data_IF_767790272110
#
_entry.id   IF_767790272110
#
_cell.length_a   1.000
_cell.length_b   1.000
_cell.length_c   1.000
_cell.angle_alpha   90.00
_cell.angle_beta   90.00
_cell.angle_gamma   90.00
#
_symmetry.space_group_name_H-M   'P 1'
#
loop_
_entity.id
_entity.type
_entity.pdbx_description
1 polymer ?
#
# COMPACT_ATOMS: atom_id res chain seq x y z
N UNK A 1 77.79 0.13 35.73
CA UNK A 1 77.94 -0.78 35.30
C UNK A 1 76.93 -1.29 34.33
N UNK A 2 77.12 -0.66 33.18
CA UNK A 2 76.22 -0.49 31.69
C UNK A 2 77.08 -1.43 30.76
N UNK A 3 76.41 -1.97 30.26
CA UNK A 3 76.38 -2.72 29.16
C UNK A 3 75.49 -2.67 28.34
N UNK A 4 75.96 -1.50 27.40
CA UNK A 4 75.57 -1.23 25.71
C UNK A 4 75.64 -2.35 24.97
N UNK A 5 74.54 -2.73 24.50
CA UNK A 5 75.06 -3.52 23.46
C UNK A 5 74.55 -3.14 22.48
N UNK A 6 75.17 -2.57 21.31
CA UNK A 6 75.02 -2.12 19.85
C UNK A 6 74.26 -2.96 18.71
N UNK A 7 72.94 -2.69 18.21
CA UNK A 7 72.81 -3.66 17.70
C UNK A 7 73.17 -3.21 15.75
N UNK A 8 73.23 -3.89 14.73
CA UNK A 8 73.58 -3.46 13.72
C UNK A 8 72.77 -3.42 12.34
N UNK A 9 72.05 -2.69 11.96
CA UNK A 9 70.96 -3.04 11.12
C UNK A 9 71.22 -2.62 10.11
N UNK A 10 71.25 -3.95 9.32
CA UNK A 10 71.98 -3.99 7.97
C UNK A 10 70.49 -3.46 6.97
N UNK A 11 70.64 -2.85 5.97
CA UNK A 11 69.45 -1.85 5.25
C UNK A 11 69.61 -2.80 3.96
N UNK A 12 68.98 -3.63 3.76
CA UNK A 12 68.77 -4.33 2.48
C UNK A 12 67.17 -3.73 1.63
N UNK A 13 67.99 -2.91 0.71
CA UNK A 13 66.76 -2.48 -0.01
C UNK A 13 66.63 -3.51 -0.90
N UNK A 14 65.52 -3.65 -0.54
CA UNK A 14 64.66 -4.65 -1.68
C UNK A 14 63.20 -3.66 -2.36
N UNK A 15 63.74 -3.45 -3.84
CA UNK A 15 63.01 -3.10 -4.55
C UNK A 15 61.60 -3.46 -4.93
N UNK A 16 60.69 -3.13 -4.44
CA UNK A 16 59.18 -3.71 -4.20
C UNK A 16 58.59 -2.94 -5.72
N UNK A 17 58.24 -3.32 -6.90
CA UNK A 17 57.65 -3.55 -8.06
C UNK A 17 56.60 -3.45 -7.79
N UNK A 18 55.86 -2.18 -7.81
CA UNK A 18 54.20 -1.88 -7.71
C UNK A 18 53.58 -2.40 -9.03
N UNK A 19 53.33 -3.24 -8.97
CA UNK A 19 51.96 -3.40 -10.09
C UNK A 19 51.00 -3.39 -9.71
N UNK A 20 50.94 -1.72 -10.54
CA UNK A 20 48.99 -1.28 -10.32
C UNK A 20 48.25 -2.58 -10.11
N UNK A 21 47.65 -2.47 -9.28
CA UNK A 21 45.93 -2.84 -9.06
C UNK A 21 45.16 -1.92 -10.15
N UNK A 22 45.00 -2.07 -10.71
CA UNK A 22 43.71 -1.42 -11.52
C UNK A 22 42.85 -1.40 -10.09
N UNK A 23 41.63 -0.27 -10.20
CA UNK A 23 40.47 -0.72 -9.46
C UNK A 23 39.54 -1.58 -9.87
N UNK A 24 38.86 -2.56 -9.59
CA UNK A 24 38.39 -3.65 -10.46
C UNK A 24 36.87 -2.51 -11.06
N UNK A 25 36.60 -2.67 -12.47
CA UNK A 25 35.96 -2.19 -13.26
C UNK A 25 34.61 -2.22 -12.10
N UNK A 26 33.89 -1.05 -12.18
CA UNK A 26 32.35 -1.01 -11.83
C UNK A 26 31.34 -1.73 -12.55
N UNK A 27 30.32 -2.02 -11.76
CA UNK A 27 29.84 -3.40 -12.58
C UNK A 27 29.14 -2.41 -13.88
N UNK A 28 30.11 -3.42 -14.80
CA UNK A 28 29.76 -2.81 -16.27
C UNK A 28 28.32 -3.28 -16.61
N UNK A 29 28.01 -2.01 -17.63
CA UNK A 29 27.01 -2.44 -18.52
C UNK A 29 26.19 -3.29 -18.45
N UNK A 30 24.97 -3.43 -18.42
CA UNK A 30 23.46 -4.21 -18.18
C UNK A 30 23.80 -4.67 -20.03
N UNK A 31 24.08 -5.84 -20.37
CA UNK A 31 24.14 -6.39 -21.62
C UNK A 31 22.12 -6.28 -22.21
N UNK A 32 22.17 -5.33 -22.89
CA UNK A 32 21.39 -4.90 -23.56
C UNK A 32 20.67 -6.65 -23.74
N UNK A 33 19.83 -7.95 -23.15
CA UNK A 33 19.19 -8.50 -23.48
C UNK A 33 18.15 -7.87 -23.93
N UNK A 34 17.81 -8.44 -25.70
CA UNK A 34 15.96 -8.01 -26.06
C UNK A 34 15.52 -8.68 -25.32
N UNK A 35 14.51 -7.63 -25.01
CA UNK A 35 13.34 -8.26 -24.90
C UNK A 35 12.50 -9.91 -25.21
N UNK A 36 12.00 -10.93 -24.79
CA UNK A 36 11.84 -12.14 -25.42
C UNK A 36 11.00 -11.85 -26.27
N UNK A 37 10.16 -12.55 -26.92
CA UNK A 37 9.57 -12.41 -27.54
C UNK A 37 7.77 -12.33 -27.03
N UNK A 38 8.09 -12.80 -25.78
CA UNK A 38 6.64 -13.18 -24.55
C UNK A 38 6.23 -11.73 -23.92
N UNK A 39 7.51 -10.70 -24.02
CA UNK A 39 6.99 -9.82 -23.50
C UNK A 39 7.00 -7.77 -24.36
N UNK A 40 6.18 -7.12 -24.03
CA UNK A 40 5.79 -6.11 -24.45
C UNK A 40 6.13 -4.93 -23.36
N UNK A 41 6.64 -3.55 -23.77
CA UNK A 41 6.72 -2.42 -23.05
C UNK A 41 5.53 -1.83 -22.74
N UNK A 42 5.92 -1.21 -21.43
CA UNK A 42 4.37 -0.73 -20.87
C UNK A 42 3.42 0.64 -21.60
N UNK A 43 4.04 0.77 -22.37
CA UNK A 43 3.47 1.95 -23.33
C UNK A 43 2.69 1.25 -24.66
N UNK A 44 3.23 -0.16 -24.58
CA UNK A 44 2.37 -0.76 -25.84
C UNK A 44 1.20 -1.64 -24.95
N UNK A 45 2.00 -2.24 -23.89
CA UNK A 45 0.59 -3.16 -22.76
C UNK A 45 -0.21 -1.76 -22.59
N UNK A 46 0.02 -0.81 -22.37
CA UNK A 46 -1.19 0.23 -22.48
C UNK A 46 -2.16 0.82 -23.73
N UNK A 47 -1.38 0.92 -24.56
CA UNK A 47 -2.28 0.59 -26.20
C UNK A 47 -3.04 -0.10 -26.22
N UNK A 48 -2.51 -1.60 -26.19
CA UNK A 48 -3.39 -2.49 -26.27
C UNK A 48 -4.34 -2.75 -25.69
N UNK A 49 -3.96 -1.99 -24.45
CA UNK A 49 -5.79 -1.66 -23.43
C UNK A 49 -6.59 -0.63 -23.32
N UNK A 50 -6.14 0.04 -24.35
CA UNK A 50 -7.20 1.18 -24.68
C UNK A 50 -7.16 2.01 -23.54
N UNK A 51 -5.24 1.88 -22.80
CA UNK A 51 -5.36 2.79 -21.71
C UNK A 51 -4.00 3.97 -22.05
N UNK A 52 -3.58 4.98 -20.92
CA UNK A 52 -2.39 5.93 -21.23
C UNK A 52 -1.88 5.42 -19.99
N UNK A 53 -0.16 5.79 -19.99
CA UNK A 53 0.75 5.93 -18.96
C UNK A 53 0.04 7.08 -18.54
N UNK A 54 -0.03 7.07 -17.27
CA UNK A 54 -0.48 8.26 -16.24
C UNK A 54 0.76 8.56 -15.42
N UNK A 55 1.09 7.42 -14.76
CA UNK A 55 2.61 7.43 -14.01
C UNK A 55 3.39 6.19 -14.50
N UNK A 56 4.71 6.68 -13.99
CA UNK A 56 5.88 5.87 -14.25
C UNK A 56 6.95 6.03 -13.47
N UNK A 57 6.68 5.22 -12.63
CA UNK A 57 8.38 5.04 -11.22
C UNK A 57 8.96 3.90 -11.44
N UNK A 58 9.71 4.00 -10.47
CA UNK A 58 10.71 3.18 -10.48
C UNK A 58 10.34 1.64 -9.38
N UNK A 59 9.37 1.87 -9.12
CA UNK A 59 8.62 1.03 -7.86
C UNK A 59 6.87 1.08 -8.88
N UNK A 60 6.76 1.73 -9.58
CA UNK A 60 4.77 1.45 -10.23
C UNK A 60 4.88 1.87 -11.42
N UNK A 61 4.02 1.47 -11.84
CA UNK A 61 3.51 2.23 -12.74
C UNK A 61 1.87 2.54 -12.98
N UNK A 62 0.83 3.11 -13.13
CA UNK A 62 -0.10 3.61 -13.15
C UNK A 62 -0.38 3.84 -15.04
N UNK A 63 -1.76 3.31 -15.29
CA UNK A 63 -2.23 3.16 -16.55
C UNK A 63 -3.28 3.09 -16.15
N UNK A 64 -4.39 4.50 -16.87
CA UNK A 64 -5.56 5.01 -16.97
C UNK A 64 -6.42 5.21 -18.39
N UNK A 65 -7.49 5.13 -17.85
CA UNK A 65 -8.54 5.95 -18.81
C UNK A 65 -9.58 6.43 -18.15
N UNK A 66 -10.92 6.89 -19.06
CA UNK A 66 -12.09 7.55 -17.92
C UNK A 66 -13.01 6.47 -17.19
N UNK A 67 -12.43 5.15 -17.26
CA UNK A 67 -13.53 4.33 -16.76
C UNK A 67 -12.67 3.19 -16.08
N UNK A 68 -11.18 2.35 -16.12
CA UNK A 68 -10.37 1.98 -15.69
C UNK A 68 -8.95 2.73 -15.08
N UNK A 69 -8.93 2.10 -14.07
CA UNK A 69 -7.22 2.30 -13.34
C UNK A 69 -6.60 1.22 -13.42
N UNK A 70 -5.16 1.17 -14.02
CA UNK A 70 -4.56 -0.02 -13.85
C UNK A 70 -2.94 0.32 -13.61
N UNK A 71 -2.79 -0.23 -12.09
CA UNK A 71 -1.22 -0.22 -10.77
C UNK A 71 -0.73 -1.34 -11.37
N UNK A 72 0.50 -1.64 -11.53
CA UNK A 72 1.46 -2.64 -11.79
C UNK A 72 2.70 -1.86 -10.86
N UNK A 73 2.49 -2.88 -9.87
CA UNK A 73 3.81 -2.47 -8.60
C UNK A 73 5.11 -3.25 -9.40
N UNK A 74 6.38 -2.66 -9.94
CA UNK A 74 7.63 -3.12 -10.99
C UNK A 74 8.36 -3.98 -9.89
N UNK A 75 8.35 -3.95 -8.36
CA UNK A 75 9.15 -4.76 -7.91
C UNK A 75 9.35 -6.11 -7.42
N UNK A 76 10.24 -6.63 -7.23
CA UNK A 76 9.99 -8.57 -7.21
C UNK A 76 8.83 -9.28 -6.93
N UNK A 77 8.42 -10.02 -7.15
CA UNK A 77 6.61 -10.01 -6.54
C UNK A 77 5.63 -9.10 -5.78
N UNK A 78 5.84 -7.90 -7.00
CA UNK A 78 4.79 -7.27 -7.22
C UNK A 78 3.40 -7.28 -8.17
N UNK A 79 2.91 -6.57 -6.88
CA UNK A 79 1.08 -6.64 -6.98
C UNK A 79 0.81 -6.51 -8.66
N UNK A 80 -0.50 -6.66 -8.76
CA UNK A 80 -0.82 -6.02 -10.34
C UNK A 80 -2.45 -6.15 -9.99
N UNK A 81 -3.00 -4.21 -9.89
CA UNK A 81 -4.29 -4.11 -9.74
C UNK A 81 -5.58 -3.14 -10.93
N UNK A 82 -6.40 -3.84 -10.73
CA UNK A 82 -7.30 -3.30 -11.88
C UNK A 82 -8.48 -3.02 -11.13
N UNK A 83 -8.53 -1.53 -11.27
CA UNK A 83 -9.93 -0.60 -10.58
C UNK A 83 -10.00 -1.25 -9.07
N UNK A 84 -8.96 -0.74 -8.46
CA UNK A 84 -8.49 -1.11 -6.80
C UNK A 84 -8.39 -2.60 -6.70
N UNK A 85 -8.63 -3.18 -7.74
CA UNK A 85 -8.86 -5.40 -6.98
C UNK A 85 -7.48 -5.86 -7.54
N UNK A 86 -7.15 -6.38 -6.89
CA UNK A 86 -5.49 -7.56 -7.07
C UNK A 86 -6.11 -8.34 -7.46
N UNK A 87 -5.49 -8.61 -8.99
CA UNK A 87 -5.53 -9.31 -9.91
C UNK A 87 -4.44 -10.74 -10.05
N UNK A 88 -3.59 -10.57 -9.13
CA UNK A 88 -2.31 -11.54 -8.70
C UNK A 88 -1.48 -10.57 -9.24
N UNK A 89 0.02 -11.71 -8.93
CA UNK A 89 1.50 -10.77 -9.17
C UNK A 89 1.73 -10.29 -10.72
N UNK A 90 2.84 -9.68 -10.83
CA UNK A 90 2.95 -8.98 -12.53
C UNK A 90 3.78 -9.60 -12.85
N UNK A 91 4.65 -10.80 -12.45
CA UNK A 91 5.55 -11.85 -12.79
C UNK A 91 6.73 -11.09 -13.55
N UNK A 92 7.51 -11.40 -14.03
CA UNK A 92 8.89 -10.83 -14.41
C UNK A 92 8.72 -9.45 -14.80
N UNK A 93 9.71 -8.44 -14.42
CA UNK A 93 9.75 -6.93 -14.87
C UNK A 93 11.08 -7.14 -15.75
N UNK A 94 11.13 -6.30 -16.55
CA UNK A 94 12.53 -6.36 -17.44
C UNK A 94 12.89 -5.36 -17.32
N UNK A 95 13.77 -4.46 -17.12
CA UNK A 95 14.29 -2.95 -17.23
C UNK A 95 15.52 -2.84 -18.37
N UNK A 96 14.91 -2.03 -19.44
CA UNK A 96 16.28 -2.23 -20.50
C UNK A 96 15.91 -0.69 -20.83
N UNK A 97 17.33 0.10 -21.20
CA UNK A 97 17.03 1.18 -21.43
C UNK A 97 16.32 2.31 -20.91
N UNK A 98 16.05 2.30 -19.79
CA UNK A 98 15.38 3.12 -19.21
C UNK A 98 13.63 2.81 -18.94
N UNK A 99 13.35 2.21 -20.20
CA UNK A 99 11.75 1.39 -20.11
C UNK A 99 11.66 -0.37 -19.49
N UNK A 100 10.48 -0.27 -19.01
CA UNK A 100 9.61 -1.32 -17.98
C UNK A 100 9.17 -1.92 -19.36
N UNK A 101 9.89 -3.36 -19.10
CA UNK A 101 8.62 -4.69 -19.59
C UNK A 101 8.55 -5.77 -18.60
N UNK A 102 7.01 -5.94 -19.39
CA UNK A 102 6.23 -6.76 -18.65
C UNK A 102 5.85 -8.16 -20.07
N UNK A 103 5.35 -9.36 -19.21
CA UNK A 103 4.80 -10.55 -20.27
C UNK A 103 3.93 -9.79 -20.60
N UNK A 104 3.69 -10.11 -21.95
CA UNK A 104 2.21 -9.69 -22.89
C UNK A 104 1.06 -10.52 -22.50
N UNK A 105 1.27 -11.58 -21.70
CA UNK A 105 0.20 -12.67 -21.07
C UNK A 105 -0.59 -11.22 -19.87
N UNK A 106 -0.38 -10.25 -19.64
CA UNK A 106 -0.80 -9.57 -18.88
C UNK A 106 -1.95 -9.32 -19.67
N UNK A 107 -2.29 -8.84 -20.99
CA UNK A 107 -3.10 -7.80 -21.60
C UNK A 107 -4.10 -8.78 -21.28
N UNK A 108 -4.69 -9.96 -21.50
CA UNK A 108 -5.75 -10.98 -21.45
C UNK A 108 -6.40 -10.98 -19.85
N UNK A 109 -5.09 -11.36 -18.93
CA UNK A 109 -5.07 -10.45 -17.32
C UNK A 109 -6.05 -9.82 -16.81
N UNK A 110 -5.64 -8.39 -17.65
CA UNK A 110 -6.21 -6.76 -17.22
C UNK A 110 -7.21 -7.04 -18.07
N UNK A 111 -7.23 -7.10 -18.99
CA UNK A 111 -8.58 -6.85 -19.80
C UNK A 111 -9.83 -7.83 -19.44
N UNK A 112 -9.75 -9.00 -19.05
CA UNK A 112 -10.77 -9.78 -18.40
C UNK A 112 -11.16 -8.93 -17.09
N UNK A 113 -10.32 -8.99 -16.26
CA UNK A 113 -10.10 -8.19 -14.99
C UNK A 113 -11.06 -6.74 -15.33
N UNK A 114 -10.70 -5.84 -16.29
CA UNK A 114 -11.43 -4.68 -16.61
C UNK A 114 -13.26 -4.97 -17.05
N UNK A 115 -13.54 -6.11 -17.67
CA UNK A 115 -14.52 -6.31 -17.93
C UNK A 115 -15.65 -6.73 -17.01
N UNK A 116 -14.56 -7.50 -16.20
CA UNK A 116 -15.28 -8.19 -15.20
C UNK A 116 -15.90 -7.48 -13.85
N UNK A 117 -15.02 -6.14 -14.19
CA UNK A 117 -15.40 -4.98 -13.00
C UNK A 117 -16.74 -4.62 -13.04
N UNK A 118 -17.50 -5.06 -12.23
CA UNK A 118 -18.97 -4.42 -12.17
C UNK A 118 -18.94 -3.58 -10.80
N UNK A 119 -19.25 -2.27 -11.13
CA UNK A 119 -19.12 -1.54 -9.85
C UNK A 119 -20.17 -2.16 -8.71
N UNK A 120 -19.67 -2.56 -7.68
CA UNK A 120 -20.46 -2.68 -6.10
C UNK A 120 -22.26 -2.15 -6.28
N UNK A 121 -22.79 -2.96 -6.93
CA UNK A 121 -24.19 -1.99 -6.68
C UNK A 121 -24.62 -1.64 -5.26
N UNK A 122 -24.54 -0.38 -5.32
CA UNK A 122 -25.17 -0.12 -3.68
C UNK A 122 -26.52 -0.78 -3.43
N UNK A 123 -26.12 -1.50 -2.08
CA UNK A 123 -26.75 -2.45 -1.76
C UNK A 123 -27.95 -1.80 -0.92
N UNK A 124 -28.26 -0.40 -0.89
CA UNK A 124 -29.02 0.45 -0.57
C UNK A 124 -29.64 1.66 -1.30
N UNK A 125 -30.65 2.02 -1.05
CA UNK A 125 -30.99 3.12 -1.91
C UNK A 125 -30.38 4.45 -1.62
N UNK A 126 -29.89 5.22 -2.85
CA UNK A 126 -28.96 6.17 -2.26
C UNK A 126 -29.40 7.13 -1.41
N UNK A 127 -28.94 7.42 -0.27
CA UNK A 127 -29.30 7.91 0.77
C UNK A 127 -29.23 9.93 0.34
N UNK A 128 -30.04 10.50 0.80
CA UNK A 128 -30.03 11.94 0.40
C UNK A 128 -28.16 12.57 0.34
N UNK A 129 -28.19 13.07 -0.58
CA UNK A 129 -26.56 13.26 -0.36
C UNK A 129 -26.12 14.04 0.45
N UNK A 130 -24.80 13.03 0.82
CA UNK A 130 -24.17 13.04 2.23
C UNK A 130 -23.15 14.50 1.82
N UNK A 131 -22.99 15.48 3.19
CA UNK A 131 -22.13 16.44 2.96
C UNK A 131 -21.32 16.46 3.79
N UNK A 132 -20.20 16.72 3.79
CA UNK A 132 -18.98 16.46 4.86
C UNK A 132 -17.73 16.30 4.12
N UNK A 133 -16.77 16.25 4.88
CA UNK A 133 -14.82 15.90 4.21
C UNK A 133 -14.75 15.16 5.12
N UNK A 134 -14.12 13.93 4.57
CA UNK A 134 -13.46 12.92 5.25
C UNK A 134 -12.02 12.55 4.08
N UNK A 135 -11.38 11.99 5.19
CA UNK A 135 -9.62 12.35 4.92
C UNK A 135 -10.01 10.59 5.13
N UNK A 136 -9.40 9.74 4.30
CA UNK A 136 -8.84 8.25 3.96
C UNK A 136 -7.08 8.46 4.15
N UNK A 137 -6.86 7.93 5.11
CA UNK A 137 -5.29 7.42 5.31
C UNK A 137 -5.28 6.13 4.94
N UNK A 138 -4.19 5.81 3.88
CA UNK A 138 -3.78 4.31 3.61
C UNK A 138 -2.23 4.10 4.38
N UNK A 139 -2.33 3.23 5.29
CA UNK A 139 -1.16 3.56 6.17
C UNK A 139 0.20 2.38 5.90
N UNK A 140 1.47 2.68 5.98
CA UNK A 140 2.44 2.26 5.78
C UNK A 140 2.52 3.42 4.16
N UNK A 141 3.53 2.80 2.98
CA UNK A 141 3.77 2.88 1.79
C UNK A 141 5.39 3.44 1.61
N UNK A 142 5.82 3.13 0.34
CA UNK A 142 7.14 3.59 -0.30
C UNK A 142 8.08 2.26 0.92
N UNK A 143 9.13 3.42 1.28
CA UNK A 143 9.95 3.10 2.24
C UNK A 143 9.65 1.72 3.43
N UNK A 144 7.93 2.11 3.74
CA UNK A 144 7.65 1.60 5.45
C UNK A 144 6.86 0.18 4.43
N UNK A 145 7.09 -0.98 4.34
CA UNK A 145 6.04 -2.05 4.40
C UNK A 145 4.94 -2.17 4.78
N UNK A 146 4.81 -1.77 6.08
CA UNK A 146 4.76 -2.15 7.52
C UNK A 146 4.60 -3.61 7.74
N UNK A 147 3.49 -4.50 8.33
CA UNK A 147 3.63 -5.84 8.47
C UNK A 147 4.13 -6.69 7.13
N UNK A 148 5.03 -7.71 7.68
CA UNK A 148 5.10 -8.94 6.68
C UNK A 148 3.98 -10.40 7.12
N UNK A 149 2.98 -10.47 5.91
CA UNK A 149 2.41 -11.19 5.80
C UNK A 149 3.28 -12.76 5.75
N UNK A 150 2.58 -13.56 6.69
CA UNK A 150 2.79 -14.66 6.67
C UNK A 150 2.71 -15.93 4.94
N UNK A 151 2.04 -14.90 4.13
CA UNK A 151 1.95 -15.34 2.90
C UNK A 151 3.08 -14.28 1.87
N UNK A 152 3.89 -13.81 2.32
CA UNK A 152 4.91 -13.39 1.74
C UNK A 152 4.42 -11.76 0.75
N UNK A 153 3.54 -11.09 1.41
CA UNK A 153 3.22 -10.10 1.02
C UNK A 153 3.05 -9.03 2.24
N UNK A 154 3.05 -7.31 1.90
CA UNK A 154 3.27 -6.54 3.22
C UNK A 154 1.95 -5.46 3.09
N UNK A 155 1.49 -5.48 4.11
CA UNK A 155 0.41 -4.84 4.98
C UNK A 155 0.32 -3.32 3.72
N UNK A 156 1.27 -2.45 3.56
CA UNK A 156 1.00 -1.39 3.05
C UNK A 156 0.37 -0.95 1.32
N UNK A 157 0.49 -2.22 0.74
CA UNK A 157 -0.19 -2.72 -0.18
C UNK A 157 -1.66 -3.35 -0.29
N UNK A 158 -2.06 -4.02 0.61
CA UNK A 158 -3.64 -3.70 1.43
C UNK A 158 -4.45 -2.86 1.62
N UNK A 159 -3.69 -1.84 2.88
CA UNK A 159 -4.18 -0.81 3.63
C UNK A 159 -4.01 0.21 1.89
N UNK A 160 -3.74 0.20 0.95
CA UNK A 160 -3.77 0.78 0.03
C UNK A 160 -4.85 0.45 -1.13
N UNK A 161 -5.17 -0.75 -1.11
CA UNK A 161 -6.15 -1.25 -1.93
C UNK A 161 -7.51 -1.08 -1.49
N UNK A 162 -7.26 -0.99 -0.18
CA UNK A 162 -8.78 -0.98 0.80
C UNK A 162 -9.27 0.39 0.77
N UNK A 163 -8.17 1.17 0.82
CA UNK A 163 -8.58 2.75 1.12
C UNK A 163 -8.87 3.64 0.16
N UNK A 164 -8.49 2.84 -1.22
CA UNK A 164 -8.75 3.45 -2.74
C UNK A 164 -10.13 3.19 -2.73
N UNK A 165 -10.57 1.89 -2.86
CA UNK A 165 -12.21 1.60 -2.81
C UNK A 165 -12.85 1.96 -1.34
N UNK A 166 -12.52 2.27 -0.05
CA UNK A 166 -13.43 3.16 0.83
C UNK A 166 -13.89 4.36 -0.15
N UNK A 167 -12.55 5.22 -0.47
CA UNK A 167 -12.42 6.68 -0.99
C UNK A 167 -13.69 6.85 -2.20
N UNK A 168 -13.30 5.82 -3.17
CA UNK A 168 -14.54 5.60 -4.43
C UNK A 168 -15.76 5.75 -3.76
N UNK A 169 -16.03 4.58 -3.10
CA UNK A 169 -17.82 4.10 -2.36
C UNK A 169 -17.94 5.58 -1.44
N UNK A 170 -17.25 6.39 -0.94
CA UNK A 170 -17.84 7.56 -0.10
C UNK A 170 -18.04 8.25 -1.18
N UNK A 171 -17.17 8.94 -2.34
CA UNK A 171 -17.36 10.13 -3.45
C UNK A 171 -18.15 9.66 -4.36
N UNK A 172 -19.06 8.43 -4.42
CA UNK A 172 -20.30 7.77 -5.31
C UNK A 172 -21.60 8.42 -4.21
N UNK A 173 -21.58 8.19 -2.37
CA UNK A 173 -21.96 8.44 -1.91
C UNK A 173 -22.67 10.41 -1.90
N UNK A 174 -21.39 10.99 -2.42
CA UNK A 174 -21.45 12.66 -2.05
C UNK A 174 -20.44 13.25 -1.33
N UNK A 175 -19.97 12.73 -0.65
CA UNK A 175 -18.47 13.18 0.33
C UNK A 175 -17.69 13.56 -0.44
N UNK A 176 -16.77 14.53 0.40
CA UNK A 176 -15.45 15.01 0.11
C UNK A 176 -14.50 14.06 0.10
N UNK A 177 -13.78 13.13 -0.41
CA UNK A 177 -12.64 12.29 -0.23
C UNK A 177 -11.56 13.24 -0.58
N UNK A 178 -10.45 13.32 0.88
CA UNK A 178 -8.94 13.30 0.13
C UNK A 178 -8.67 11.85 1.06
N UNK A 179 -7.18 11.42 -0.13
CA UNK A 179 -6.80 10.32 0.68
C UNK A 179 -4.85 11.01 0.96
N UNK A 180 -4.32 10.71 2.15
CA UNK A 180 -2.87 10.82 2.36
C UNK A 180 -1.92 10.56 1.39
N UNK A 181 -2.47 9.17 0.50
CA UNK A 181 -1.32 8.54 -0.68
C UNK A 181 -2.43 8.04 -1.27
N UNK A 182 -2.14 7.86 -2.78
CA UNK A 182 -3.20 7.44 -3.85
C UNK A 182 -2.02 6.47 -4.07
N UNK A 183 -0.87 6.08 -3.97
CA UNK A 183 0.04 5.48 -4.58
C UNK A 183 0.70 4.73 -3.54
N UNK A 184 1.88 3.91 -3.76
CA UNK A 184 3.10 3.67 -3.24
C UNK A 184 4.13 4.36 -2.74
N UNK A 185 4.15 5.73 -1.80
CA UNK A 185 5.19 6.41 -1.25
C UNK A 185 4.61 6.25 0.19
N UNK A 186 5.76 7.11 0.71
CA UNK A 186 5.81 7.19 2.43
C UNK A 186 5.25 8.13 2.40
N UNK A 187 4.43 8.77 3.57
CA UNK A 187 4.01 10.25 4.33
C UNK A 187 4.38 10.07 5.59
N UNK A 188 4.89 11.24 6.11
CA UNK A 188 5.17 11.03 7.38
C UNK A 188 3.94 11.22 8.37
N UNK A 189 3.89 10.71 9.41
CA UNK A 189 3.00 10.13 10.59
C UNK A 189 2.20 11.90 10.57
N UNK A 190 2.95 12.87 10.71
CA UNK A 190 2.86 14.29 11.44
C UNK A 190 1.81 14.55 10.07
N UNK A 191 2.45 14.36 8.89
CA UNK A 191 1.72 14.81 7.49
C UNK A 191 0.23 14.41 7.13
N UNK A 192 0.14 12.97 7.86
CA UNK A 192 -1.05 12.26 8.07
C UNK A 192 -2.12 13.20 8.50
N UNK A 193 -1.83 13.18 9.68
CA UNK A 193 -2.77 13.84 10.81
C UNK A 193 -3.00 15.12 10.13
N UNK A 194 -2.00 16.24 9.58
CA UNK A 194 -1.54 17.87 8.96
C UNK A 194 -2.93 17.60 7.77
N UNK A 195 -3.27 16.66 6.98
CA UNK A 195 -4.46 16.71 5.89
C UNK A 195 -4.99 16.66 6.29
N UNK A 196 -5.95 16.33 7.16
CA UNK A 196 -7.06 16.25 7.84
C UNK A 196 -7.23 17.66 8.87
N UNK A 197 -6.18 17.85 9.25
CA UNK A 197 -5.99 19.10 10.50
C UNK A 197 -5.92 20.79 9.36
N UNK A 198 -5.35 20.50 8.20
CA UNK A 198 -5.85 21.48 7.41
C UNK A 198 -7.12 21.63 6.59
N UNK A 199 -7.78 20.61 6.17
CA UNK A 199 -8.84 20.56 5.69
C UNK A 199 -10.53 20.86 6.64
N UNK A 200 -10.33 20.82 8.06
CA UNK A 200 -11.19 21.06 9.12
C UNK A 200 -11.80 19.75 8.54
N UNK A 201 -11.17 18.41 8.46
CA UNK A 201 -12.15 17.14 7.72
C UNK A 201 -13.19 17.07 8.80
N UNK A 202 -14.32 16.28 8.85
CA UNK A 202 -15.27 15.93 9.78
C UNK A 202 -14.99 14.71 9.95
N UNK A 203 -14.13 13.92 9.58
CA UNK A 203 -13.80 12.51 10.11
C UNK A 203 -12.39 12.27 9.35
N UNK A 204 -11.26 11.57 9.99
CA UNK A 204 -10.15 11.04 10.07
C UNK A 204 -9.97 9.51 10.02
N UNK A 205 -9.54 8.80 8.99
CA UNK A 205 -10.14 7.23 9.09
C UNK A 205 -8.70 6.58 8.29
N UNK A 206 -7.92 5.90 9.41
CA UNK A 206 -6.61 5.58 8.86
C UNK A 206 -6.93 4.12 8.81
N UNK A 207 -6.60 3.48 7.58
CA UNK A 207 -6.49 2.20 7.05
C UNK A 207 -5.36 1.09 7.27
N UNK A 208 -5.21 0.23 8.20
CA UNK A 208 -4.03 -0.83 8.24
C UNK A 208 -4.72 -2.39 8.52
N UNK A 209 -3.82 -3.60 8.84
CA UNK A 209 -3.50 -4.55 8.67
C UNK A 209 -2.96 -5.12 9.66
N UNK A 210 -2.91 -5.70 10.89
CA UNK A 210 -2.15 -5.72 11.78
C UNK A 210 -1.65 -7.03 11.87
N UNK A 211 -0.63 -7.06 12.31
CA UNK A 211 0.68 -8.24 13.31
C UNK A 211 0.90 -8.68 14.05
N UNK A 212 0.69 -9.73 14.71
CA UNK A 212 0.82 -10.02 16.00
C UNK A 212 1.68 -11.42 16.51
N UNK A 213 2.79 -11.63 17.56
CA UNK A 213 2.92 -12.44 17.70
C UNK A 213 2.75 -14.03 17.97
N UNK A 214 1.74 -13.96 18.66
CA UNK A 214 0.40 -15.33 18.19
C UNK A 214 -0.15 -15.38 16.77
N UNK A 215 0.65 -16.42 16.28
CA UNK A 215 -0.11 -16.34 14.87
C UNK A 215 -1.79 -16.55 14.97
N UNK A 216 -2.69 -17.22 15.92
CA UNK A 216 -3.37 -17.16 16.41
C UNK A 216 -4.70 -16.12 16.45
N UNK A 217 -4.32 -14.98 16.84
CA UNK A 217 -4.64 -13.92 16.89
C UNK A 217 -5.50 -13.70 15.64
N UNK A 218 -6.78 -13.45 15.55
CA UNK A 218 -7.95 -13.33 14.37
C UNK A 218 -9.21 -11.87 14.80
N UNK A 219 -9.40 -11.16 13.88
CA UNK A 219 -10.14 -10.61 13.61
C UNK A 219 -9.82 -9.03 13.30
N UNK A 220 -11.33 -8.23 13.48
CA UNK A 220 -10.75 -6.59 13.49
C UNK A 220 -10.97 -5.93 14.70
N UNK A 221 -10.12 -4.98 14.67
CA UNK A 221 -9.97 -3.95 15.49
C UNK A 221 -10.25 -2.43 15.11
N UNK A 222 -10.83 -1.94 15.74
CA UNK A 222 -10.96 -0.75 15.74
C UNK A 222 -10.62 0.51 16.83
N UNK A 223 -9.42 1.04 16.60
CA UNK A 223 -9.03 2.02 17.54
C UNK A 223 -9.39 3.96 17.46
N UNK A 224 -9.62 4.04 18.64
CA UNK A 224 -9.51 5.71 18.79
C UNK A 224 -8.54 5.91 19.67
N UNK A 225 -7.97 7.63 19.41
CA UNK A 225 -7.31 7.76 21.09
C UNK A 225 -7.46 7.80 22.32
N UNK A 226 -6.88 7.65 23.23
CA UNK A 226 -7.24 7.86 24.68
C UNK A 226 -8.11 8.68 24.82
N UNK A 227 -7.71 9.87 24.55
CA UNK A 227 -8.67 11.10 24.36
C UNK A 227 -9.76 11.42 23.55
N UNK A 228 -10.18 10.55 22.81
CA UNK A 228 -11.03 10.80 21.75
C UNK A 228 -12.65 10.97 22.35
N UNK A 229 -12.81 12.15 21.31
CA UNK A 229 -14.30 12.79 21.10
C UNK A 229 -15.09 11.80 20.98
N UNK A 230 -16.41 12.34 21.60
CA UNK A 230 -17.69 11.74 21.14
C UNK A 230 -17.87 11.36 19.80
N UNK A 231 -18.03 12.16 18.64
CA UNK A 231 -17.58 12.04 17.64
C UNK A 231 -16.98 11.10 16.87
N UNK A 232 -15.46 10.57 17.25
CA UNK A 232 -14.49 9.82 17.44
C UNK A 232 -15.33 8.41 17.58
N UNK A 233 -15.44 8.39 19.15
CA UNK A 233 -16.68 7.00 19.69
C UNK A 233 -17.74 6.75 18.65
N UNK A 234 -18.32 7.84 17.72
CA UNK A 234 -19.64 7.15 17.02
C UNK A 234 -19.21 6.89 16.22
N UNK A 235 -18.52 7.30 15.44
CA UNK A 235 -17.71 7.12 14.03
C UNK A 235 -17.06 5.24 14.32
N UNK A 236 -16.18 5.47 15.36
CA UNK A 236 -15.62 3.95 15.53
C UNK A 236 -16.85 3.27 15.61
N UNK A 237 -17.66 3.25 16.72
CA UNK A 237 -19.18 1.95 16.95
C UNK A 237 -19.95 1.77 15.47
N UNK A 238 -19.98 2.85 14.46
CA UNK A 238 -20.41 2.71 13.52
C UNK A 238 -19.89 1.75 12.68
N UNK A 239 -18.43 2.11 12.25
CA UNK A 239 -18.00 0.98 11.43
C UNK A 239 -17.42 -0.16 12.04
N UNK A 240 -17.45 -0.62 13.20
CA UNK A 240 -17.80 -1.68 14.25
C UNK A 240 -18.80 -2.22 13.75
N UNK A 241 -19.84 -1.52 13.88
CA UNK A 241 -21.21 -2.48 13.77
C UNK A 241 -20.88 -2.61 12.20
N UNK A 242 -20.31 -2.51 11.24
CA UNK A 242 -20.70 -2.22 10.05
C UNK A 242 -19.69 -3.56 9.43
N UNK A 243 -18.86 -3.14 10.19
CA UNK A 243 -17.32 -4.52 9.67
C UNK A 243 -17.91 -5.97 10.55
N UNK A 244 -18.93 -5.95 11.34
CA UNK A 244 -19.58 -7.22 12.35
C UNK A 244 -20.23 -8.04 10.74
N UNK A 245 -20.47 -7.38 9.39
CA UNK A 245 -21.14 -8.27 8.58
C UNK A 245 -20.28 -9.09 7.77
N UNK A 246 -18.36 -8.88 8.29
CA UNK A 246 -17.79 -9.20 7.23
C UNK A 246 -17.26 -10.35 7.43
N UNK A 247 -17.83 -11.15 8.35
CA UNK A 247 -17.55 -12.41 9.13
C UNK A 247 -16.27 -12.66 9.33
N UNK A 248 -15.60 -11.37 9.86
CA UNK A 248 -14.54 -11.76 10.43
C UNK A 248 -14.88 -11.42 12.65
N UNK A 249 -13.63 -11.75 12.97
CA UNK A 249 -14.50 -11.63 14.51
C UNK A 249 -13.58 -10.20 15.08
N UNK A 250 -14.70 -9.62 16.22
CA UNK A 250 -14.40 -8.42 16.41
C UNK A 250 -13.62 -8.23 18.16
N UNK A 251 -12.51 -7.20 17.78
CA UNK A 251 -11.69 -7.17 19.30
C UNK A 251 -12.95 -5.84 20.00
N UNK A 252 -13.77 -5.36 18.87
CA UNK A 252 -14.61 -4.02 19.02
C UNK A 252 -13.87 -2.62 18.87
N UNK A 253 -14.13 -2.06 19.92
CA UNK A 253 -13.19 -0.46 19.97
C UNK A 253 -12.52 -0.20 21.15
N UNK A 254 -11.09 0.06 20.91
CA UNK A 254 -10.38 0.35 21.72
C UNK A 254 -9.60 1.56 21.83
N UNK A 255 -8.71 1.58 22.88
CA UNK A 255 -7.91 2.76 22.62
C UNK A 255 -6.70 3.10 22.78
N UNK A 256 -6.06 3.70 21.73
CA UNK A 256 -4.34 3.36 21.89
C UNK A 256 -4.03 4.94 21.59
N UNK A 257 -2.44 4.89 21.76
CA UNK A 257 -1.39 6.54 21.80
C UNK A 257 -1.17 6.43 20.11
N UNK A 258 -2.17 6.00 19.26
CA UNK A 258 -0.86 6.49 17.85
C UNK A 258 -1.43 7.79 17.16
N UNK A 259 0.06 7.94 16.61
CA UNK A 259 -0.04 9.33 16.15
C UNK A 259 -0.68 9.88 15.20
N UNK A 260 -1.25 9.42 14.85
CA UNK A 260 -2.09 9.89 13.92
C UNK A 260 -3.75 10.16 13.90
N UNK A 261 -3.77 9.59 15.70
CA UNK A 261 -5.12 9.68 16.03
C UNK A 261 -5.17 10.93 17.38
N UNK A 262 -3.76 11.20 17.88
CA UNK A 262 -3.25 12.02 19.07
C UNK A 262 -3.09 12.82 18.34
N UNK A 263 -2.63 13.55 17.05
CA UNK A 263 -2.50 14.66 16.12
C UNK A 263 -3.38 15.13 15.24
N UNK A 264 -4.37 14.15 15.06
CA UNK A 264 -5.49 14.95 14.74
C UNK A 264 -6.53 16.14 15.41
N UNK A 265 -6.79 16.84 15.08
CA UNK A 265 -8.14 17.82 15.70
C UNK A 265 -9.34 17.54 15.70
N UNK A 266 -10.02 16.96 14.81
CA UNK A 266 -11.11 16.28 14.50
C UNK A 266 -11.73 15.27 14.74
N UNK A 267 -12.65 14.56 14.21
CA UNK A 267 -13.22 12.74 14.71
C UNK A 267 -12.34 12.15 14.17
N UNK A 268 -11.45 11.58 14.68
CA UNK A 268 -10.59 10.68 14.01
C UNK A 268 -10.51 8.92 14.80
N UNK A 269 -10.02 7.82 13.79
CA UNK A 269 -10.45 6.37 13.83
C UNK A 269 -8.97 5.54 12.79
N UNK A 270 -8.96 4.57 13.90
CA UNK A 270 -7.82 3.52 12.79
C UNK A 270 -8.65 2.12 12.73
N UNK A 271 -8.59 1.84 11.69
CA UNK A 271 -9.09 0.67 11.04
C UNK A 271 -8.21 -0.28 10.84
N UNK A 272 -8.42 -1.79 11.77
CA UNK A 272 -6.93 -2.48 11.85
C UNK A 272 -7.97 -3.56 10.95
N UNK A 273 -7.97 -3.75 9.70
CA UNK A 273 -9.00 -5.28 8.76
C UNK A 273 -8.53 -6.67 9.05
N UNK A 274 -8.19 -6.59 10.19
CA UNK A 274 -7.46 -8.19 10.29
C UNK A 274 -5.97 -8.45 10.69
N UNK A 275 -5.28 -9.46 10.74
CA UNK A 275 -4.03 -10.28 11.47
C UNK A 275 -3.37 -10.64 9.86
N UNK A 276 -2.40 -10.35 9.19
CA UNK A 276 -1.20 -10.55 8.75
C UNK A 276 -1.05 -11.99 8.85
N UNK A 277 -0.34 -12.20 10.31
CA UNK A 277 0.20 -12.54 10.72
C UNK A 277 -0.25 -14.12 10.96
N UNK A 278 -1.77 -14.08 10.97
CA UNK A 278 -2.36 -15.73 10.98
C UNK A 278 -2.86 -16.00 9.14
N UNK A 279 -2.49 -17.11 9.40
CA UNK A 279 -2.70 -17.65 7.58
C UNK A 279 -3.69 -17.67 7.39
N UNK A 280 -5.34 -18.00 7.87
CA UNK A 280 -6.38 -18.05 7.29
C UNK A 280 -7.11 -16.16 6.92
N UNK A 281 -6.67 -15.57 8.06
CA UNK A 281 -6.91 -14.09 7.60
C UNK A 281 -5.82 -13.62 6.63
N UNK A 282 -4.66 -13.69 6.62
CA UNK A 282 -3.75 -13.45 5.61
C UNK A 282 -3.93 -13.53 4.07
N UNK A 283 -4.85 -14.79 4.05
CA UNK A 283 -5.46 -15.53 2.58
C UNK A 283 -6.37 -14.96 2.11
N UNK A 284 -7.30 -14.33 3.43
CA UNK A 284 -8.68 -13.68 2.67
C UNK A 284 -8.40 -12.20 2.94
N UNK A 285 -7.23 -11.59 3.49
CA UNK A 285 -7.09 -10.06 3.02
C UNK A 285 -6.55 -10.15 1.71
N UNK A 286 -5.57 -11.39 1.53
CA UNK A 286 -5.12 -11.28 0.36
C UNK A 286 -6.46 -11.18 -1.21
N UNK A 287 -7.41 -11.75 -0.75
CA UNK A 287 -8.35 -11.93 -1.72
C UNK A 287 -9.25 -10.30 -2.27
N UNK A 288 -9.22 -9.95 -3.62
CA UNK A 288 -9.87 -9.10 -3.88
C UNK A 288 -11.27 -8.86 -4.21
N UNK A 289 -12.02 -10.06 -3.66
CA UNK A 289 -13.47 -9.65 -3.34
C UNK A 289 -13.59 -9.84 -1.80
N UNK A 290 -12.88 -10.34 -0.84
CA UNK A 290 -13.12 -10.25 0.62
C UNK A 290 -12.09 -8.64 1.08
N UNK A 291 -11.35 -7.40 0.02
CA UNK A 291 -10.99 -6.38 0.28
C UNK A 291 -12.08 -5.86 -0.22
N UNK A 292 -12.81 -5.98 -1.37
CA UNK A 292 -14.38 -5.06 -1.68
C UNK A 292 -14.98 -5.39 -0.36
N UNK A 293 -15.42 -6.61 0.39
CA UNK A 293 -16.50 -6.65 1.40
C UNK A 293 -15.99 -5.75 2.45
N UNK A 294 -14.80 -5.70 2.73
CA UNK A 294 -13.88 -4.73 3.92
C UNK A 294 -14.46 -2.97 3.04
N UNK A 295 -13.78 -2.97 2.48
CA UNK A 295 -13.98 -1.61 2.16
C UNK A 295 -15.70 -1.09 1.72
N UNK A 296 -16.30 -1.74 1.64
CA UNK A 296 -18.32 -1.73 1.78
C UNK A 296 -18.47 -1.33 3.07
N UNK A 297 -18.48 -2.45 4.00
CA UNK A 297 -18.28 -2.11 5.31
C UNK A 297 -18.08 -1.26 6.15
N UNK A 298 -16.63 -0.66 5.31
CA UNK A 298 -15.98 0.38 6.32
C UNK A 298 -16.70 1.62 5.65
N UNK A 299 -17.19 1.79 4.36
CA UNK A 299 -17.80 2.90 3.40
C UNK A 299 -19.01 2.61 4.36
N UNK A 300 -20.04 1.77 4.68
CA UNK A 300 -21.11 2.28 5.33
C UNK A 300 -21.34 2.36 6.57
N UNK A 301 -20.09 1.77 7.42
CA UNK A 301 -19.81 2.92 8.74
C UNK A 301 -19.67 4.31 8.71
N UNK A 302 -18.93 4.48 7.93
CA UNK A 302 -18.89 6.21 7.48
C UNK A 302 -19.95 6.56 7.40
N UNK A 303 -20.49 5.93 6.24
CA UNK A 303 -21.95 6.79 6.16
C UNK A 303 -22.99 6.96 7.00
N UNK A 304 -22.99 5.59 7.88
CA UNK A 304 -23.69 5.45 8.85
C UNK A 304 -23.35 6.51 10.16
N UNK A 305 -21.98 6.77 9.90
CA UNK A 305 -21.86 8.31 11.02
C UNK A 305 -22.29 9.50 10.61
N UNK A 306 -22.60 9.68 9.40
CA UNK A 306 -22.64 11.17 8.76
C UNK A 306 -24.43 10.99 8.14
N UNK A 307 -24.85 10.28 8.94
CA UNK A 307 -26.94 9.98 8.82
C UNK A 307 -27.19 10.46 10.09
#
# INVERSE_FOLDING_TARGET
MGNRIKLFVLAASAAIAIVGCQPPAGPGIEDKVPPSQQNISINELAAALGLRVSESKPTHVILKNSSNTVMIFTLSGGQLYVNTRPIGDVGRVDRIGGQIYVSNSLIERIRSAMQAYTPPTPSRPVPRRMTGTVVIDAGHGGKDPGASSVLGFYEKGINLSVALEVARLLEQRGLRVKMTRTDDYFVELEDRAAVANDLDADLFVSIHADSFPESSRRGYTIYIARSASSSSRQAANAIARSMSGTGLNSFGVQTAGYHVLTDTRGPAVLVELGYLSNRSEAALLRSSSFQDRLAQAVADGISDYFN
#
